data_IF_584683116472
#
_entry.id   IF_584683116472
#
_cell.length_a   1.000
_cell.length_b   1.000
_cell.length_c   1.000
_cell.angle_alpha   90.00
_cell.angle_beta   90.00
_cell.angle_gamma   90.00
#
_symmetry.space_group_name_H-M   'P 1'
#
loop_
_entity.id
_entity.type
_entity.pdbx_description
1 polymer ?
#
# COMPACT_ATOMS: atom_id res chain seq x y z
N UNK A 1 -4.59 32.91 43.74
CA UNK A 1 -4.20 31.49 43.52
C UNK A 1 -4.41 30.36 44.46
N UNK A 2 -4.31 30.90 46.09
CA UNK A 2 -4.80 30.36 47.32
C UNK A 2 -5.89 30.38 47.24
N UNK A 3 -7.23 31.21 46.43
CA UNK A 3 -8.90 30.87 47.41
C UNK A 3 -9.22 29.91 46.19
N UNK A 4 -8.64 29.63 45.21
CA UNK A 4 -8.94 28.21 43.90
C UNK A 4 -8.59 27.10 44.90
N UNK A 5 -7.36 26.94 45.76
CA UNK A 5 -7.36 25.63 46.29
C UNK A 5 -8.22 25.34 47.87
N UNK A 6 -8.71 26.67 47.87
CA UNK A 6 -9.60 26.60 49.58
C UNK A 6 -11.08 25.80 48.89
N UNK A 7 -11.41 26.37 47.38
CA UNK A 7 -12.63 25.74 47.01
C UNK A 7 -12.41 24.16 46.66
N UNK A 8 -11.46 23.46 46.45
CA UNK A 8 -10.76 22.49 46.22
C UNK A 8 -10.95 21.61 47.60
N UNK A 9 -10.40 22.14 48.33
CA UNK A 9 -9.76 21.59 49.63
C UNK A 9 -10.93 21.32 50.56
N UNK A 10 -11.67 21.50 50.96
CA UNK A 10 -12.89 21.40 51.79
C UNK A 10 -12.71 19.48 51.99
N UNK A 11 -13.38 19.22 53.13
CA UNK A 11 -13.34 17.64 53.04
C UNK A 11 -14.40 17.38 52.04
N UNK A 12 -13.89 15.95 51.16
CA UNK A 12 -14.21 15.42 50.05
C UNK A 12 -15.44 15.60 50.36
N UNK A 13 -16.40 15.56 49.28
CA UNK A 13 -18.62 15.37 50.19
C UNK A 13 -18.44 13.79 50.18
N UNK A 14 -19.20 13.61 51.05
CA UNK A 14 -19.65 12.53 51.47
C UNK A 14 -19.67 11.66 49.90
N UNK A 15 -19.30 10.67 49.04
CA UNK A 15 -18.69 10.52 47.68
C UNK A 15 -20.11 10.68 46.83
N UNK A 16 -20.17 10.93 45.57
CA UNK A 16 -21.59 10.80 44.72
C UNK A 16 -21.95 9.79 44.69
N UNK A 17 -23.03 9.56 44.88
CA UNK A 17 -23.81 7.93 44.29
C UNK A 17 -23.11 7.63 42.53
N UNK A 18 -23.94 6.58 42.54
CA UNK A 18 -23.50 6.03 41.26
C UNK A 18 -24.55 6.61 39.89
N UNK A 19 -25.38 7.36 40.07
CA UNK A 19 -26.11 8.13 39.06
C UNK A 19 -25.87 9.41 39.87
N UNK A 20 -25.48 10.54 40.32
CA UNK A 20 -24.67 11.21 39.90
C UNK A 20 -23.46 11.42 39.20
N UNK A 21 -22.40 10.23 39.73
CA UNK A 21 -21.03 10.11 38.96
C UNK A 21 -21.39 9.71 37.12
N UNK A 22 -22.76 9.22 37.19
CA UNK A 22 -22.99 8.73 35.50
C UNK A 22 -23.13 9.99 34.74
N UNK A 23 -23.79 11.14 35.61
CA UNK A 23 -24.14 11.88 34.93
C UNK A 23 -23.07 13.45 33.97
N UNK A 24 -21.92 13.39 35.61
CA UNK A 24 -20.41 13.56 35.41
C UNK A 24 -19.92 13.05 34.23
N UNK A 25 -20.01 11.68 34.08
CA UNK A 25 -19.26 10.36 33.58
C UNK A 25 -19.72 10.52 32.12
N UNK A 26 -20.94 11.19 31.74
CA UNK A 26 -21.95 10.95 30.42
C UNK A 26 -22.13 9.44 30.51
N UNK A 27 -22.53 8.62 31.42
CA UNK A 27 -22.65 7.03 31.54
C UNK A 27 -23.94 6.66 31.91
N UNK A 28 -23.82 5.67 31.84
CA UNK A 28 -25.29 5.04 32.75
C UNK A 28 -24.87 5.00 34.29
N UNK A 29 -25.60 4.84 34.92
CA UNK A 29 -25.32 4.54 36.91
C UNK A 29 -24.98 2.31 36.58
N UNK A 30 -25.31 1.83 35.92
CA UNK A 30 -25.25 0.58 35.70
C UNK A 30 -23.63 0.70 35.15
N UNK A 31 -23.25 1.30 33.85
CA UNK A 31 -22.06 1.04 33.54
C UNK A 31 -20.76 1.48 34.63
N UNK A 32 -21.41 2.85 35.34
CA UNK A 32 -20.73 2.96 36.58
C UNK A 32 -20.10 2.12 37.29
N UNK A 33 -21.61 1.42 37.93
CA UNK A 33 -21.17 0.33 38.65
C UNK A 33 -20.77 -1.24 38.09
N UNK A 34 -20.48 -1.26 37.08
CA UNK A 34 -19.56 -2.25 36.39
C UNK A 34 -18.39 -1.79 36.69
N UNK A 35 -18.37 -0.81 36.12
CA UNK A 35 -16.49 -0.06 36.22
C UNK A 35 -16.09 -0.09 37.70
N UNK A 36 -17.17 0.00 38.61
CA UNK A 36 -16.82 -0.18 39.70
C UNK A 36 -16.15 -1.72 40.31
N UNK A 37 -17.31 -2.50 39.41
CA UNK A 37 -16.53 -3.93 40.05
C UNK A 37 -15.84 -5.00 39.33
N UNK A 38 -15.29 -3.93 37.96
CA UNK A 38 -14.22 -4.44 37.12
C UNK A 38 -13.21 -3.44 37.76
N UNK A 39 -13.06 -3.09 39.26
CA UNK A 39 -11.58 -2.31 39.77
C UNK A 39 -10.85 -1.09 38.90
N UNK A 40 -12.31 -0.14 38.02
CA UNK A 40 -11.32 -0.03 37.02
C UNK A 40 -11.51 1.90 37.70
N UNK A 41 -13.14 2.02 38.83
CA UNK A 41 -13.11 3.42 39.50
C UNK A 41 -13.02 2.61 41.00
N UNK A 42 -12.53 3.74 42.10
CA UNK A 42 -12.66 3.83 43.15
C UNK A 42 -14.21 3.80 43.85
N UNK A 43 -14.84 3.01 44.98
CA UNK A 43 -15.66 2.83 45.55
C UNK A 43 -15.56 2.65 47.10
N UNK A 44 -15.67 3.36 47.95
CA UNK A 44 -15.87 3.27 49.33
C UNK A 44 -17.16 2.39 49.73
N UNK A 45 -16.48 2.14 50.84
CA UNK A 45 -17.43 0.90 51.72
C UNK A 45 -19.06 1.52 52.14
N UNK A 46 -19.09 2.62 51.93
CA UNK A 46 -20.87 2.97 52.36
C UNK A 46 -21.18 3.38 50.63
N UNK A 47 -20.18 2.35 49.82
CA UNK A 47 -20.96 2.31 48.47
C UNK A 47 -21.05 3.46 47.53
N UNK A 48 -20.52 4.69 47.73
CA UNK A 48 -20.53 5.87 47.33
C UNK A 48 -18.99 6.02 46.77
N UNK A 49 -19.29 7.40 45.63
CA UNK A 49 -17.65 7.41 44.74
C UNK A 49 -17.08 8.57 45.19
N UNK A 50 -15.76 8.81 45.42
CA UNK A 50 -15.39 9.68 46.17
C UNK A 50 -14.72 10.29 44.23
N UNK A 51 -15.96 11.50 44.32
CA UNK A 51 -15.82 12.55 42.65
C UNK A 51 -14.70 12.24 42.12
N UNK A 52 -13.36 13.09 42.72
CA UNK A 52 -12.42 13.45 41.80
C UNK A 52 -11.68 12.31 41.35
N UNK A 53 -11.27 11.05 42.75
CA UNK A 53 -10.69 9.80 42.18
C UNK A 53 -11.34 9.01 41.21
N UNK A 54 -12.66 8.63 41.19
CA UNK A 54 -13.16 8.40 40.12
C UNK A 54 -13.63 9.41 38.76
N UNK A 55 -13.48 10.19 38.65
CA UNK A 55 -13.32 10.82 36.82
C UNK A 55 -12.09 10.75 36.84
N UNK A 56 -11.05 11.10 37.60
CA UNK A 56 -9.38 10.88 37.27
C UNK A 56 -9.38 9.13 36.55
N UNK A 57 -9.98 8.11 37.51
CA UNK A 57 -9.73 7.12 37.34
C UNK A 57 -10.27 6.52 35.95
N UNK A 58 -11.34 7.15 35.70
CA UNK A 58 -12.07 6.43 34.46
C UNK A 58 -11.57 7.54 33.04
N UNK A 59 -11.07 8.30 33.58
CA UNK A 59 -10.65 9.44 32.52
C UNK A 59 -9.04 8.47 31.84
N UNK A 60 -8.13 7.63 33.03
CA UNK A 60 -7.03 7.35 32.59
C UNK A 60 -7.52 6.29 32.26
N UNK A 61 -8.64 5.37 32.21
CA UNK A 61 -8.92 3.89 31.30
C UNK A 61 -9.25 4.36 30.34
N UNK A 62 -10.54 5.71 30.22
CA UNK A 62 -10.55 5.86 28.59
C UNK A 62 -9.19 6.06 27.67
N UNK A 63 -8.27 7.03 27.99
CA UNK A 63 -7.24 7.17 27.71
C UNK A 63 -6.52 5.93 26.99
N UNK A 64 -6.25 4.90 27.72
CA UNK A 64 -5.72 3.95 27.73
C UNK A 64 -6.70 2.66 27.22
N UNK A 65 -7.80 2.70 27.04
CA UNK A 65 -8.72 2.00 25.79
C UNK A 65 -8.78 2.81 24.24
N UNK A 66 -8.47 3.92 24.43
CA UNK A 66 -8.32 5.05 23.13
C UNK A 66 -6.99 4.59 22.56
N UNK A 67 -5.87 4.72 23.46
CA UNK A 67 -4.36 4.13 22.73
C UNK A 67 -4.36 3.02 21.86
N UNK A 68 -4.67 2.12 22.89
CA UNK A 68 -5.15 0.47 22.65
C UNK A 68 -5.96 0.41 21.14
N UNK A 69 -7.31 0.84 20.82
CA UNK A 69 -7.97 0.21 19.78
C UNK A 69 -7.39 1.22 18.58
N UNK A 70 -6.59 2.26 18.85
CA UNK A 70 -5.82 2.74 17.81
C UNK A 70 -4.66 2.68 17.04
N UNK A 71 -3.96 1.37 18.16
CA UNK A 71 -2.78 0.64 17.74
C UNK A 71 -3.30 -0.18 17.08
N UNK A 72 -4.46 -1.58 17.38
CA UNK A 72 -4.91 -2.31 16.98
C UNK A 72 -5.71 -2.10 15.63
N UNK A 73 -6.10 -0.91 15.12
CA UNK A 73 -6.35 -0.30 14.04
C UNK A 73 -5.36 0.10 13.37
N UNK A 74 -4.07 0.35 13.62
CA UNK A 74 -2.96 1.05 12.55
C UNK A 74 -2.43 -0.41 12.32
N UNK A 75 -2.57 -1.89 13.37
CA UNK A 75 -2.24 -3.26 13.11
C UNK A 75 -3.09 -3.87 12.16
N UNK A 76 -4.57 -3.73 12.03
CA UNK A 76 -5.28 -4.16 11.30
C UNK A 76 -4.81 -3.69 9.76
N UNK A 77 -5.05 -2.11 9.50
CA UNK A 77 -4.15 -1.68 8.43
C UNK A 77 -3.52 -2.42 7.39
N UNK A 78 -1.98 -2.10 7.96
CA UNK A 78 -0.68 -3.01 7.93
C UNK A 78 -1.18 -4.64 7.61
N UNK A 79 -1.61 -5.39 8.76
CA UNK A 79 -2.08 -6.57 7.52
C UNK A 79 -2.37 -6.43 6.56
N UNK A 80 -3.84 -6.01 6.49
CA UNK A 80 -4.31 -5.69 5.35
C UNK A 80 -3.41 -5.58 3.75
N UNK A 81 -2.95 -4.15 3.96
CA UNK A 81 -1.91 -3.79 3.46
C UNK A 81 -0.59 -4.93 2.66
N UNK A 82 0.09 -5.84 3.91
CA UNK A 82 0.42 -6.77 3.26
C UNK A 82 -0.51 -8.15 2.68
N UNK A 83 -1.29 -8.07 3.03
CA UNK A 83 -2.03 -8.97 2.38
C UNK A 83 -2.22 -8.91 1.03
N UNK A 84 -2.35 -7.81 0.88
CA UNK A 84 -3.02 -7.04 -0.49
C UNK A 84 -1.57 -7.12 -0.94
N UNK A 85 -0.23 -7.00 -1.05
CA UNK A 85 1.05 -6.83 -1.63
C UNK A 85 1.05 -9.00 -1.64
N UNK A 86 1.13 -9.37 -0.65
CA UNK A 86 0.71 -11.18 -0.88
C UNK A 86 0.08 -11.74 -2.00
N UNK A 87 -1.14 -10.92 -2.24
CA UNK A 87 -2.36 -11.69 -2.95
C UNK A 87 -1.60 -11.37 -4.73
N UNK A 88 -1.14 -10.19 -4.94
CA UNK A 88 -0.98 -9.53 -5.87
C UNK A 88 0.78 -10.20 -6.31
N UNK A 89 1.38 -10.41 -5.46
CA UNK A 89 2.97 -11.39 -5.69
C UNK A 89 2.12 -12.81 -6.13
N UNK A 90 1.21 -13.26 -5.59
CA UNK A 90 1.02 -14.65 -6.08
C UNK A 90 0.18 -14.80 -7.26
N UNK A 91 -0.58 -13.74 -7.38
CA UNK A 91 -1.26 -13.64 -8.69
C UNK A 91 -0.08 -12.77 -10.22
N UNK A 92 0.87 -12.49 -9.74
CA UNK A 92 1.52 -12.22 -10.94
C UNK A 92 2.84 -13.43 -10.78
N UNK A 93 2.94 -14.85 -9.57
CA UNK A 93 3.84 -15.93 -9.94
C UNK A 93 2.56 -17.00 -10.42
N UNK A 94 1.15 -16.65 -10.55
CA UNK A 94 0.18 -16.95 -11.02
C UNK A 94 0.31 -17.31 -12.85
N UNK A 95 0.21 -15.98 -12.88
CA UNK A 95 0.14 -15.38 -14.38
C UNK A 95 1.48 -15.59 -15.09
N UNK A 96 2.97 -15.92 -14.30
CA UNK A 96 3.80 -16.39 -14.37
C UNK A 96 3.86 -17.99 -15.45
N UNK A 97 3.27 -18.87 -13.98
CA UNK A 97 3.00 -20.17 -14.20
C UNK A 97 1.97 -20.61 -15.14
N UNK A 98 0.93 -20.06 -15.78
CA UNK A 98 0.63 -19.75 -17.07
C UNK A 98 0.81 -19.56 -18.14
N UNK A 99 2.27 -18.97 -18.16
CA UNK A 99 2.52 -18.42 -19.49
C UNK A 99 2.30 -17.26 -19.96
N UNK A 100 1.30 -16.13 -19.08
CA UNK A 100 0.74 -15.14 -19.80
C UNK A 100 1.88 -13.85 -19.44
N UNK A 101 3.32 -14.29 -18.60
CA UNK A 101 4.26 -13.26 -18.52
C UNK A 101 5.27 -13.69 -19.46
N UNK A 102 5.65 -12.99 -20.37
CA UNK A 102 6.98 -13.00 -21.41
C UNK A 102 8.15 -12.07 -20.60
N UNK A 103 9.45 -12.51 -20.70
CA UNK A 103 10.49 -11.24 -20.33
C UNK A 103 10.67 -10.54 -21.40
N UNK A 104 10.13 -9.34 -21.35
CA UNK A 104 10.37 -7.87 -22.37
C UNK A 104 12.09 -8.13 -22.93
N UNK A 105 13.15 -8.74 -22.29
CA UNK A 105 14.19 -9.11 -22.63
C UNK A 105 14.30 -10.16 -23.66
N UNK A 106 13.66 -11.16 -23.35
CA UNK A 106 13.60 -12.31 -24.28
C UNK A 106 13.09 -11.69 -25.64
N UNK A 107 11.80 -11.11 -25.59
CA UNK A 107 11.25 -10.29 -26.72
C UNK A 107 12.05 -9.44 -27.91
N UNK A 108 12.66 -8.88 -26.92
CA UNK A 108 13.81 -8.00 -27.38
C UNK A 108 14.97 -8.30 -28.44
N UNK A 109 15.32 -9.90 -27.61
CA UNK A 109 16.65 -10.67 -28.07
C UNK A 109 16.28 -11.11 -29.31
N UNK A 110 14.92 -11.94 -28.96
CA UNK A 110 14.52 -12.83 -30.57
C UNK A 110 14.31 -11.92 -31.61
N UNK A 111 13.32 -9.99 -31.41
CA UNK A 111 12.74 -9.20 -32.37
C UNK A 111 14.15 -8.83 -33.03
N UNK A 112 15.47 -8.67 -32.16
CA UNK A 112 16.91 -7.94 -32.50
C UNK A 112 17.17 -9.54 -33.65
N UNK A 113 16.93 -10.45 -33.12
CA UNK A 113 17.54 -11.37 -34.06
C UNK A 113 16.80 -11.56 -35.58
N UNK A 114 15.53 -11.54 -35.56
CA UNK A 114 14.44 -11.26 -36.82
C UNK A 114 15.21 -10.15 -37.58
N UNK A 115 15.20 -9.15 -36.94
CA UNK A 115 15.48 -8.21 -37.86
C UNK A 115 17.24 -7.87 -38.24
N UNK A 116 18.11 -8.58 -37.29
CA UNK A 116 19.35 -8.61 -38.06
C UNK A 116 19.23 -9.61 -39.42
N UNK A 117 18.61 -11.15 -39.24
CA UNK A 117 18.16 -11.52 -40.52
C UNK A 117 17.65 -10.66 -41.52
N UNK A 118 16.93 -9.98 -41.63
CA UNK A 118 15.84 -9.28 -42.47
C UNK A 118 17.06 -8.35 -42.75
N UNK A 119 17.22 -7.48 -42.24
CA UNK A 119 18.69 -6.80 -43.11
C UNK A 119 19.84 -7.54 -43.93
N UNK A 120 20.08 -8.75 -43.21
CA UNK A 120 21.18 -9.58 -44.09
C UNK A 120 20.09 -9.90 -45.47
N UNK A 121 19.18 -10.76 -45.24
CA UNK A 121 18.33 -10.77 -46.25
C UNK A 121 18.47 -10.07 -47.53
N UNK A 122 17.90 -8.58 -47.12
CA UNK A 122 18.27 -7.43 -47.82
C UNK A 122 19.21 -7.25 -48.27
N UNK A 123 20.76 -6.66 -47.42
CA UNK A 123 22.11 -6.99 -48.41
C UNK A 123 22.62 -7.69 -48.99
N UNK A 124 22.01 -9.10 -48.89
CA UNK A 124 22.17 -9.98 -50.29
C UNK A 124 21.13 -9.79 -51.56
N UNK A 125 20.25 -9.04 -51.62
CA UNK A 125 19.46 -9.00 -52.92
C UNK A 125 20.30 -8.31 -53.88
N UNK A 126 21.39 -7.59 -54.23
CA UNK A 126 21.54 -7.40 -55.52
C UNK A 126 22.76 -8.46 -55.91
N UNK A 127 22.90 -8.92 -55.17
CA UNK A 127 24.09 -10.52 -55.42
C UNK A 127 23.29 -11.77 -55.98
N UNK A 128 22.07 -11.74 -55.58
CA UNK A 128 20.83 -12.74 -55.61
C UNK A 128 20.34 -12.53 -57.36
N UNK A 129 19.83 -11.10 -57.23
CA UNK A 129 19.47 -10.54 -59.07
C UNK A 129 20.57 -10.77 -59.50
N UNK A 130 21.88 -10.93 -58.99
CA UNK A 130 23.12 -11.26 -60.67
C UNK A 130 23.18 -12.56 -60.73
N UNK A 131 23.00 -13.70 -59.80
CA UNK A 131 22.75 -15.18 -60.03
C UNK A 131 22.21 -15.66 -60.98
N UNK A 132 21.10 -14.60 -60.62
CA UNK A 132 19.40 -14.86 -61.07
C UNK A 132 19.07 -14.31 -62.91
N UNK A 133 19.89 -12.80 -62.95
CA UNK A 133 19.41 -12.32 -63.85
C UNK A 133 21.01 -11.92 -64.62
N UNK A 134 21.09 -12.68 -65.74
CA UNK A 134 22.67 -12.48 -66.57
C UNK A 134 22.72 -11.77 -67.71
N UNK A 135 21.34 -10.46 -67.45
CA UNK A 135 21.73 -9.51 -68.42
C UNK A 135 22.67 -7.96 -67.31
N UNK A 136 22.13 -8.23 -66.08
CA UNK A 136 22.28 -6.78 -65.25
C UNK A 136 24.04 -6.43 -65.15
N UNK A 137 23.77 -5.60 -65.68
CA UNK A 137 25.40 -4.63 -65.63
C UNK A 137 25.92 -4.95 -64.31
N UNK A 138 27.35 -4.17 -64.26
CA UNK A 138 27.57 -3.75 -62.96
C UNK A 138 27.44 -2.41 -62.28
N UNK A 139 27.06 -1.86 -63.14
CA UNK A 139 25.99 -0.25 -62.96
C UNK A 139 25.00 -0.81 -62.29
N UNK A 140 23.77 -1.42 -62.61
CA UNK A 140 22.92 -1.98 -62.26
C UNK A 140 22.88 -2.51 -60.97
N UNK A 141 23.62 -3.44 -60.27
CA UNK A 141 24.16 -4.26 -59.48
C UNK A 141 24.28 -3.46 -58.58
N UNK A 142 25.27 -1.68 -58.72
CA UNK A 142 25.48 -0.98 -57.76
C UNK A 142 24.36 0.11 -57.44
N UNK A 143 23.49 -0.02 -58.44
CA UNK A 143 22.59 1.00 -58.15
C UNK A 143 21.28 0.35 -56.72
N UNK A 144 21.48 -1.20 -57.30
CA UNK A 144 20.47 -1.35 -56.45
C UNK A 144 21.16 -1.75 -55.03
N UNK A 145 22.20 -2.24 -55.13
CA UNK A 145 22.86 -1.82 -53.17
C UNK A 145 22.70 -0.88 -52.52
N UNK A 146 22.71 0.41 -53.75
CA UNK A 146 22.58 2.09 -52.97
C UNK A 146 21.64 2.15 -52.37
N UNK A 147 20.31 1.85 -53.24
CA UNK A 147 18.84 1.65 -53.34
C UNK A 147 18.24 0.66 -51.92
N UNK A 148 18.88 -0.51 -52.05
CA UNK A 148 18.43 -1.34 -50.72
C UNK A 148 19.47 -0.89 -49.11
N UNK A 149 20.56 0.15 -49.63
CA UNK A 149 21.13 0.61 -48.09
C UNK A 149 20.29 1.80 -47.93
N UNK A 150 19.62 2.73 -48.82
CA UNK A 150 18.86 3.79 -48.45
C UNK A 150 17.64 3.57 -47.86
N UNK A 151 16.88 2.62 -48.55
CA UNK A 151 15.87 2.13 -48.13
C UNK A 151 15.32 1.56 -46.52
N UNK A 152 16.69 0.80 -45.99
CA UNK A 152 17.05 0.19 -45.13
C UNK A 152 17.35 1.57 -43.80
N UNK A 153 18.20 2.37 -44.29
CA UNK A 153 18.38 3.67 -43.68
C UNK A 153 16.92 4.51 -43.45
N UNK A 154 16.11 4.78 -44.27
CA UNK A 154 15.16 5.20 -44.12
C UNK A 154 14.09 4.60 -42.95
N UNK A 155 14.33 3.21 -43.16
CA UNK A 155 13.29 2.22 -42.20
C UNK A 155 14.02 2.87 -40.84
N UNK A 156 15.12 2.69 -40.72
CA UNK A 156 16.10 2.88 -38.79
C UNK A 156 16.23 4.67 -39.13
N UNK A 157 15.45 5.41 -39.72
CA UNK A 157 15.04 6.79 -39.29
C UNK A 157 13.60 7.10 -38.66
N UNK A 158 12.99 5.92 -39.07
CA UNK A 158 11.38 6.08 -38.70
C UNK A 158 10.97 5.30 -37.14
N UNK A 159 10.99 6.42 -36.25
CA UNK A 159 10.66 5.82 -34.64
C UNK A 159 8.93 6.01 -35.19
#
# INVERSE_FOLDING_TARGET
MAEIDALVGGPEPEGVTAGELAEWLGLTANRVSALAREGVIPRNADKRFPLRAAVKAYCDHARAGATGRRADAELAAEKLRLAKENADKLAFQNARARGELIAAAEVEREWAGVLRDVRAAFLALPSRAAGKLGHLTPHDLAALDAEVRDVLMELAEHD
#
